data_IF_736861427064
#
_entry.id   IF_736861427064
#
_cell.length_a   1.000
_cell.length_b   1.000
_cell.length_c   1.000
_cell.angle_alpha   90.00
_cell.angle_beta   90.00
_cell.angle_gamma   90.00
#
_symmetry.space_group_name_H-M   'P 1'
#
loop_
_entity.id
_entity.type
_entity.pdbx_description
1 polymer ?
#
# COMPACT_ATOMS: atom_id res chain seq x y z
N UNK A 1 -16.92 -5.55 72.25
CA UNK A 1 -17.36 -6.04 70.98
C UNK A 1 -16.90 -5.29 69.79
N UNK A 2 -16.73 -5.98 68.66
CA UNK A 2 -16.15 -5.24 67.31
C UNK A 2 -14.54 -4.58 67.40
N UNK A 3 -13.42 -5.21 67.24
CA UNK A 3 -13.48 -5.95 65.85
C UNK A 3 -13.46 -5.31 64.38
N UNK A 4 -12.86 -4.89 63.68
CA UNK A 4 -12.19 -6.20 62.45
C UNK A 4 -11.57 -5.10 61.57
N UNK A 5 -10.01 -5.46 61.10
CA UNK A 5 -9.62 -5.33 59.98
C UNK A 5 -8.96 -4.35 59.05
N UNK A 6 -7.51 -4.62 59.52
CA UNK A 6 -6.70 -3.83 58.39
C UNK A 6 -7.17 -4.64 56.88
N UNK A 7 -7.02 -4.12 55.54
CA UNK A 7 -7.30 -4.39 54.63
C UNK A 7 -6.26 -3.91 54.00
N UNK A 8 -4.95 -4.56 53.33
CA UNK A 8 -4.30 -4.23 52.32
C UNK A 8 -4.55 -4.09 50.89
N UNK A 9 -4.51 -3.41 49.96
CA UNK A 9 -4.82 -2.90 48.93
C UNK A 9 -4.03 -3.52 48.00
N UNK A 10 -3.93 -4.80 47.32
CA UNK A 10 -2.94 -5.69 46.36
C UNK A 10 -2.89 -4.82 44.99
N UNK A 11 -1.78 -4.45 44.72
CA UNK A 11 -1.36 -4.07 43.33
C UNK A 11 -1.17 -5.18 42.37
N UNK A 12 -2.63 -4.89 42.03
CA UNK A 12 -3.14 -5.65 40.64
C UNK A 12 -2.21 -5.42 38.99
N UNK A 13 -1.01 -5.95 39.19
CA UNK A 13 -0.50 -5.14 37.45
C UNK A 13 -0.82 -6.23 36.19
N UNK A 14 -2.20 -5.96 35.69
CA UNK A 14 -2.93 -6.25 34.93
C UNK A 14 -1.65 -5.83 33.67
N UNK A 15 -1.05 -6.70 33.51
CA UNK A 15 0.16 -7.72 32.33
C UNK A 15 -0.57 -7.41 31.09
N UNK A 16 -0.50 -6.73 30.02
CA UNK A 16 -1.40 -6.14 28.58
C UNK A 16 -0.21 -6.96 28.07
N UNK A 17 -0.51 -8.64 28.07
CA UNK A 17 -0.61 -9.02 26.69
C UNK A 17 -0.61 -8.45 25.46
N UNK A 18 0.48 -7.49 25.31
CA UNK A 18 0.65 -6.96 23.71
C UNK A 18 1.39 -8.38 22.51
N UNK A 19 -0.37 -8.73 22.43
CA UNK A 19 -0.16 -9.74 20.69
C UNK A 19 0.44 -8.90 19.85
N UNK A 20 1.55 -9.22 19.43
CA UNK A 20 2.22 -9.20 18.32
C UNK A 20 1.87 -9.72 17.69
N UNK A 21 0.97 -8.50 16.29
CA UNK A 21 0.52 -9.56 15.61
C UNK A 21 1.76 -9.85 14.34
N UNK A 22 1.49 -11.08 13.69
CA UNK A 22 2.76 -11.55 12.91
C UNK A 22 2.95 -10.67 11.82
N UNK A 23 4.57 -10.14 12.30
CA UNK A 23 5.21 -9.57 11.36
C UNK A 23 5.28 -10.07 10.05
N UNK A 24 4.30 -10.35 8.76
CA UNK A 24 4.22 -10.86 7.74
C UNK A 24 5.57 -10.46 7.02
N UNK A 25 6.74 -11.51 6.70
CA UNK A 25 7.65 -11.08 6.70
C UNK A 25 7.94 -10.96 4.96
N UNK A 26 8.45 -9.30 4.89
CA UNK A 26 8.40 -8.48 3.75
C UNK A 26 9.37 -8.65 2.47
N UNK A 27 9.37 -9.09 1.68
CA UNK A 27 10.78 -8.48 0.85
C UNK A 27 10.36 -7.83 -0.04
N UNK A 28 11.38 -6.44 -0.18
CA UNK A 28 10.83 -5.95 -1.54
C UNK A 28 12.32 -5.63 -2.76
N UNK A 29 12.07 -4.89 -3.80
CA UNK A 29 12.73 -5.39 -4.89
C UNK A 29 13.12 -4.08 -5.06
N UNK A 30 13.39 -3.60 -5.93
CA UNK A 30 14.31 -1.97 -6.61
C UNK A 30 13.02 -1.83 -7.40
N UNK A 31 12.76 -0.36 -7.61
CA UNK A 31 11.81 0.49 -7.88
C UNK A 31 11.19 0.64 -8.89
N UNK A 32 10.35 -0.04 -9.58
CA UNK A 32 9.42 0.05 -11.06
C UNK A 32 8.81 0.94 -11.16
N UNK A 33 8.87 1.56 -12.62
CA UNK A 33 8.54 2.81 -13.35
C UNK A 33 7.29 2.53 -14.30
N UNK A 34 6.19 2.92 -14.56
CA UNK A 34 5.84 2.43 -15.67
C UNK A 34 4.91 3.97 -16.02
N UNK A 35 4.54 4.15 -17.24
CA UNK A 35 3.67 5.19 -17.89
C UNK A 35 2.55 4.72 -18.76
N UNK A 36 1.41 5.70 -18.38
CA UNK A 36 0.09 5.49 -19.38
C UNK A 36 -0.10 6.89 -19.43
N UNK A 37 -0.95 6.90 -20.87
CA UNK A 37 -1.41 8.15 -21.31
C UNK A 37 -3.30 7.49 -21.64
N UNK A 38 -4.35 8.44 -21.26
CA UNK A 38 -5.63 8.38 -22.12
C UNK A 38 -5.90 9.64 -22.74
N UNK A 39 -6.75 9.24 -24.11
CA UNK A 39 -7.06 10.36 -25.00
C UNK A 39 -8.60 10.38 -25.13
N UNK A 40 -9.36 9.60 -24.53
CA UNK A 40 -10.84 9.28 -24.75
C UNK A 40 -11.37 10.51 -24.27
N UNK A 41 -12.53 10.38 -25.32
CA UNK A 41 -13.16 11.68 -25.35
C UNK A 41 -14.43 11.29 -24.45
N UNK A 42 -14.10 11.53 -22.97
CA UNK A 42 -14.85 11.85 -21.87
C UNK A 42 -14.53 12.67 -21.14
N UNK A 43 -15.07 13.03 -19.70
CA UNK A 43 -14.98 13.81 -18.78
C UNK A 43 -13.21 14.20 -18.57
N UNK A 44 -12.64 15.15 -18.25
CA UNK A 44 -11.53 15.31 -17.79
C UNK A 44 -11.10 14.00 -16.52
N UNK A 45 -12.07 14.14 -15.03
CA UNK A 45 -12.23 13.36 -14.22
C UNK A 45 -11.89 11.61 -15.15
N UNK A 46 -12.53 11.34 -15.59
CA UNK A 46 -12.82 9.81 -16.32
C UNK A 46 -11.59 9.93 -17.15
N UNK A 47 -11.01 10.74 -17.46
CA UNK A 47 -10.20 10.61 -18.29
C UNK A 47 -8.54 10.11 -17.61
N UNK A 48 -8.56 11.71 -16.45
CA UNK A 48 -7.59 11.23 -15.55
C UNK A 48 -7.41 9.49 -14.66
N UNK A 49 -8.92 9.16 -14.22
CA UNK A 49 -8.65 8.02 -13.35
C UNK A 49 -7.99 6.85 -14.32
N UNK A 50 -9.03 6.77 -15.69
CA UNK A 50 -8.29 5.69 -17.27
C UNK A 50 -6.51 6.20 -16.81
N UNK A 51 -5.80 7.30 -17.22
CA UNK A 51 -4.41 7.57 -17.39
C UNK A 51 -3.80 6.86 -16.01
N UNK A 52 -4.15 7.18 -14.81
CA UNK A 52 -4.09 6.61 -13.80
C UNK A 52 -4.08 5.10 -13.45
N UNK A 53 -5.43 4.34 -13.88
CA UNK A 53 -5.43 2.86 -13.70
C UNK A 53 -4.54 2.25 -14.55
N UNK A 54 -4.51 2.67 -15.79
CA UNK A 54 -3.77 1.91 -16.95
C UNK A 54 -2.17 2.26 -16.43
N UNK A 55 -1.42 3.13 -15.96
CA UNK A 55 -0.29 3.04 -15.14
C UNK A 55 0.09 2.01 -14.09
N UNK A 56 -0.72 1.80 -13.72
CA UNK A 56 -0.50 1.54 -12.43
C UNK A 56 -0.70 -0.16 -13.02
N UNK A 57 -1.65 -0.42 -13.90
CA UNK A 57 -1.85 -2.01 -14.76
C UNK A 57 -0.28 -1.95 -15.49
N UNK A 58 0.04 -0.72 -16.12
CA UNK A 58 1.56 -1.32 -16.54
C UNK A 58 2.73 -1.38 -15.72
N UNK A 59 2.47 -1.04 -14.94
CA UNK A 59 3.55 -1.11 -13.64
C UNK A 59 3.51 -2.41 -13.04
N UNK A 60 2.37 -3.15 -12.68
CA UNK A 60 1.92 -4.31 -12.09
C UNK A 60 2.42 -5.53 -13.37
N UNK A 61 2.11 -5.29 -14.63
CA UNK A 61 3.18 -5.91 -15.55
C UNK A 61 4.23 -5.87 -15.62
N UNK A 62 5.44 -4.68 -15.24
CA UNK A 62 6.27 -4.83 -15.77
C UNK A 62 7.04 -5.28 -14.24
N UNK A 63 6.40 -5.03 -13.29
CA UNK A 63 7.04 -5.91 -11.48
C UNK A 63 6.85 -6.70 -12.21
N UNK A 64 5.66 -8.13 -12.77
CA UNK A 64 5.84 -9.49 -13.09
C UNK A 64 6.48 -9.94 -13.29
N UNK A 65 7.34 -9.28 -15.09
CA UNK A 65 8.19 -9.68 -15.88
C UNK A 65 9.19 -9.03 -15.70
N UNK A 66 9.92 -8.36 -14.37
CA UNK A 66 11.04 -8.05 -14.49
C UNK A 66 11.54 -9.50 -12.94
N UNK A 67 10.35 -9.21 -11.70
CA UNK A 67 10.34 -10.09 -10.47
C UNK A 67 9.69 -11.41 -10.39
N UNK A 68 8.73 -11.58 -11.27
CA UNK A 68 7.60 -12.52 -11.13
C UNK A 68 6.28 -12.69 -10.47
N UNK A 69 5.66 -13.36 -10.60
CA UNK A 69 4.26 -13.29 -10.51
C UNK A 69 4.38 -12.56 -9.22
N UNK A 70 4.46 -12.80 -7.79
CA UNK A 70 4.25 -12.46 -6.69
C UNK A 70 4.49 -11.38 -6.36
N UNK A 71 5.16 -10.30 -7.08
CA UNK A 71 5.71 -8.99 -7.03
C UNK A 71 4.56 -7.94 -7.64
N UNK A 72 3.82 -8.61 -8.46
CA UNK A 72 3.15 -7.66 -9.49
C UNK A 72 1.75 -6.98 -8.75
N UNK A 73 1.93 -7.27 -7.47
CA UNK A 73 0.42 -6.55 -6.87
C UNK A 73 0.97 -4.44 -6.56
N UNK A 74 0.36 -4.33 -6.94
CA UNK A 74 0.41 -2.94 -6.80
C UNK A 74 0.07 -2.45 -5.00
N UNK A 75 -1.23 -3.37 -4.34
CA UNK A 75 -1.76 -2.78 -3.00
C UNK A 75 -0.64 -3.48 -2.14
N UNK A 76 0.74 -4.24 -2.06
CA UNK A 76 1.69 -4.96 -1.64
C UNK A 76 2.76 -3.89 -1.76
N UNK A 77 2.98 -3.25 -2.60
CA UNK A 77 4.12 -2.05 -2.98
C UNK A 77 4.71 -1.37 -1.60
N UNK A 78 5.58 -0.89 -2.03
CA UNK A 78 6.31 0.20 -0.80
C UNK A 78 6.77 1.27 -1.76
N UNK A 79 6.60 2.91 -1.05
CA UNK A 79 6.80 3.85 -2.08
C UNK A 79 6.22 4.25 -2.71
N UNK A 80 4.78 3.99 -2.74
CA UNK A 80 3.43 4.19 -3.78
C UNK A 80 3.47 5.45 -4.26
N UNK A 81 4.10 5.84 -5.62
CA UNK A 81 3.70 7.10 -6.14
C UNK A 81 3.17 6.89 -7.41
N UNK A 82 1.94 8.08 -7.83
CA UNK A 82 1.69 8.39 -8.84
C UNK A 82 1.33 9.71 -9.37
N UNK A 83 1.75 10.10 -10.23
CA UNK A 83 2.51 11.51 -10.57
C UNK A 83 1.38 11.03 -11.67
N UNK A 84 0.34 13.01 -11.99
CA UNK A 84 -0.47 12.80 -13.09
C UNK A 84 -0.55 13.88 -13.49
N UNK A 85 -0.47 14.55 -15.10
CA UNK A 85 -0.99 15.79 -15.74
C UNK A 85 -1.39 15.50 -16.90
N UNK A 86 -1.30 16.59 -17.78
CA UNK A 86 -1.80 16.98 -18.81
C UNK A 86 -2.59 17.94 -18.78
N UNK A 87 -3.82 17.91 -20.39
CA UNK A 87 -4.67 18.97 -20.51
C UNK A 87 -5.74 18.34 -20.52
N UNK A 88 -7.07 19.48 -21.37
CA UNK A 88 -8.20 18.70 -22.14
C UNK A 88 -7.90 17.99 -23.24
N UNK A 89 -7.14 17.74 -23.59
CA UNK A 89 -7.35 16.58 -24.65
C UNK A 89 -6.82 15.45 -24.22
N UNK A 90 -5.48 15.16 -23.17
CA UNK A 90 -4.99 14.12 -22.72
C UNK A 90 -4.48 14.38 -21.65
N UNK A 91 -4.71 13.37 -20.80
CA UNK A 91 -4.17 12.99 -19.21
C UNK A 91 -3.02 12.09 -19.35
N UNK A 92 -2.02 11.86 -18.79
CA UNK A 92 -0.81 11.41 -18.54
C UNK A 92 -0.87 10.95 -17.04
N UNK A 93 -0.43 9.56 -16.62
CA UNK A 93 0.06 9.38 -14.99
C UNK A 93 1.69 8.46 -15.39
N UNK A 94 2.42 8.67 -14.78
CA UNK A 94 3.23 7.55 -13.76
C UNK A 94 3.69 7.19 -12.71
N UNK A 95 3.53 5.57 -12.62
CA UNK A 95 3.48 5.21 -11.74
C UNK A 95 4.41 4.40 -11.29
N UNK A 96 5.19 4.91 -9.91
CA UNK A 96 6.66 4.15 -9.61
C UNK A 96 5.97 3.50 -8.00
N UNK A 97 6.94 2.89 -8.01
CA UNK A 97 6.65 1.54 -6.11
C UNK A 97 8.15 0.64 -5.91
N UNK A 98 8.13 0.25 -5.35
CA UNK A 98 9.06 -1.42 -4.79
C UNK A 98 8.20 -2.09 -4.89
N UNK A 99 8.16 -2.72 -5.83
CA UNK A 99 7.27 -3.86 -5.55
C UNK A 99 7.89 -5.09 -4.94
N UNK A 100 6.95 -5.38 -3.96
CA UNK A 100 7.19 -6.60 -2.83
C UNK A 100 5.96 -7.69 -2.58
N UNK A 101 6.62 -8.75 -2.07
CA UNK A 101 6.02 -10.31 -1.71
C UNK A 101 6.11 -10.20 0.25
N UNK A 102 4.67 -10.85 0.04
CA UNK A 102 4.50 -11.29 1.48
C UNK A 102 5.36 -12.79 1.76
N UNK A 103 6.17 -13.11 2.23
CA UNK A 103 6.52 -14.61 3.06
C UNK A 103 6.01 -15.32 4.09
#
# INVERSE_FOLDING_TARGET
>A
MRMILTLATAAVAAGLLAAAAPAHARTCKDTVTAKARSAAQVSDDSRLRRARDKAISNWSARARDTYGWAYRFWRRSDERKVECGGGEGAKHCTASAKPCRLI
#
